data_IF_613844712512
#
_entry.id   IF_613844712512
#
_cell.length_a   1.000
_cell.length_b   1.000
_cell.length_c   1.000
_cell.angle_alpha   90.00
_cell.angle_beta   90.00
_cell.angle_gamma   90.00
#
_symmetry.space_group_name_H-M   'P 1'
#
loop_
_entity.id
_entity.type
_entity.pdbx_description
1 polymer ?
#
# COMPACT_ATOMS: atom_id res chain seq x y z
N UNK A 1 8.65 3.46 9.59
CA UNK A 1 8.24 3.57 8.09
C UNK A 1 8.35 4.00 7.14
N UNK A 2 8.40 3.47 6.36
CA UNK A 2 9.02 3.93 5.25
C UNK A 2 7.85 5.08 4.39
N UNK A 3 8.27 5.76 3.28
CA UNK A 3 7.07 6.82 2.47
C UNK A 3 7.66 5.93 0.93
N UNK A 4 6.05 5.78 0.26
CA UNK A 4 6.32 5.38 -0.97
C UNK A 4 5.29 6.07 -1.81
N UNK A 5 5.68 6.16 -3.05
CA UNK A 5 4.41 6.57 -3.75
C UNK A 5 3.59 5.69 -4.28
N UNK A 6 2.25 5.84 -4.31
CA UNK A 6 1.18 4.96 -4.68
C UNK A 6 1.16 4.66 -5.99
N UNK A 7 1.27 3.32 -6.58
CA UNK A 7 0.85 3.45 -8.23
C UNK A 7 -0.81 3.10 -8.23
N UNK A 8 -1.24 2.71 -7.40
CA UNK A 8 -2.57 2.68 -7.82
C UNK A 8 -3.71 3.25 -6.67
N UNK A 9 -4.93 3.11 -7.32
CA UNK A 9 -5.62 4.47 -6.53
C UNK A 9 -6.39 3.38 -5.58
N UNK A 10 -5.92 4.01 -4.21
CA UNK A 10 -6.57 3.59 -2.98
C UNK A 10 -8.08 4.42 -2.42
N UNK A 11 -8.85 3.35 -2.50
CA UNK A 11 -9.99 3.74 -2.03
C UNK A 11 -10.22 3.84 -0.49
N UNK A 12 -10.77 4.35 0.27
CA UNK A 12 -10.50 4.83 1.41
C UNK A 12 -11.66 6.43 1.93
N UNK A 13 -12.47 5.54 2.76
CA UNK A 13 -13.48 7.06 3.27
C UNK A 13 -12.64 7.29 4.86
N UNK A 14 -12.62 8.55 4.90
CA UNK A 14 -11.78 9.42 5.99
C UNK A 14 -13.12 8.92 7.10
N UNK A 15 -12.51 9.15 8.63
CA UNK A 15 -12.72 8.67 9.61
C UNK A 15 -12.49 7.22 10.07
N UNK A 16 -11.64 6.69 9.22
CA UNK A 16 -11.12 5.04 9.12
C UNK A 16 -9.50 5.13 9.08
N UNK A 17 -9.03 4.63 10.19
CA UNK A 17 -7.90 4.10 9.80
C UNK A 17 -7.74 2.46 9.32
N UNK A 18 -7.12 2.82 8.62
CA UNK A 18 -6.54 1.40 7.50
C UNK A 18 -5.83 0.76 7.35
N UNK A 19 -5.40 -0.23 7.09
CA UNK A 19 -3.94 -1.15 6.85
C UNK A 19 -4.50 -1.84 5.37
N UNK A 20 -3.98 -1.86 4.10
CA UNK A 20 -4.30 -2.31 3.10
C UNK A 20 -2.71 -3.14 2.47
N UNK A 21 -2.87 -4.38 2.46
CA UNK A 21 -1.99 -5.19 1.84
C UNK A 21 -1.25 -4.25 0.21
N UNK A 22 0.03 -4.53 0.53
CA UNK A 22 0.29 -3.80 -1.26
C UNK A 22 1.71 -4.77 -1.64
N UNK A 23 2.40 -4.06 -2.59
CA UNK A 23 3.31 -4.54 -2.76
C UNK A 23 4.42 -3.58 -2.96
N UNK A 24 5.75 -3.56 -2.27
CA UNK A 24 6.60 -2.16 -2.07
C UNK A 24 7.64 -3.15 -2.61
N UNK A 25 8.15 -2.15 -3.76
CA UNK A 25 9.64 -1.90 -4.84
C UNK A 25 10.56 -0.72 -4.58
N UNK A 26 11.52 -1.08 -4.95
CA UNK A 26 12.81 0.01 -4.37
C UNK A 26 13.03 0.22 -6.04
N UNK A 27 12.94 1.36 -6.59
CA UNK A 27 13.08 1.91 -7.89
C UNK A 27 14.72 2.26 -8.44
N UNK A 28 14.91 2.19 -9.51
CA UNK A 28 16.48 2.28 -9.88
C UNK A 28 17.07 3.53 -9.26
N UNK A 29 15.87 4.74 -9.01
CA UNK A 29 16.52 5.88 -8.41
C UNK A 29 16.33 6.04 -6.84
N UNK A 30 16.48 4.64 -6.24
CA UNK A 30 16.15 4.81 -4.91
C UNK A 30 15.21 4.99 -4.21
N UNK A 31 14.16 5.51 -4.78
CA UNK A 31 12.93 5.70 -4.38
C UNK A 31 12.08 4.78 -4.23
N UNK A 32 11.12 4.51 -3.21
CA UNK A 32 10.02 2.81 -3.32
C UNK A 32 8.33 3.49 -3.62
N UNK A 33 8.15 2.54 -4.17
CA UNK A 33 6.55 2.73 -5.46
C UNK A 33 6.16 1.70 -4.36
N UNK A 34 4.86 1.46 -4.10
CA UNK A 34 3.64 0.53 -3.55
C UNK A 34 2.45 0.53 -4.45
N UNK A 35 1.71 -0.61 -4.48
CA UNK A 35 0.90 -0.93 -5.26
C UNK A 35 0.12 -1.43 -4.45
N UNK A 36 -1.52 -1.49 -4.26
CA UNK A 36 -2.42 -2.18 -3.37
C UNK A 36 -2.52 -3.78 -4.16
N UNK A 37 -3.26 -4.81 -3.56
CA UNK A 37 -3.13 -6.24 -4.25
C UNK A 37 -4.26 -6.53 -3.29
N UNK A 38 -5.59 -5.63 -2.74
CA UNK A 38 -6.29 -5.78 -2.19
C UNK A 38 -7.69 -5.69 -3.49
N UNK A 39 -7.74 -6.82 -4.02
CA UNK A 39 -7.77 -7.18 -5.31
C UNK A 39 -9.60 -8.28 -5.05
N UNK A 40 -10.68 -7.96 -5.75
CA UNK A 40 -11.82 -8.69 -5.76
C UNK A 40 -11.31 -9.71 -6.82
N UNK A 41 -11.95 -11.06 -6.19
CA UNK A 41 -12.15 -12.30 -7.38
C UNK A 41 -11.34 -13.06 -7.46
N UNK A 42 -10.81 -13.88 -8.50
CA UNK A 42 -10.18 -15.10 -8.46
C UNK A 42 -8.40 -15.12 -8.17
N UNK A 43 -8.24 -13.88 -8.02
CA UNK A 43 -7.17 -13.48 -8.18
C UNK A 43 -6.11 -13.34 -6.32
N UNK A 44 -7.49 -13.09 -5.28
CA UNK A 44 -7.75 -12.61 -4.31
C UNK A 44 -6.38 -13.15 -3.46
N UNK A 45 -6.07 -14.50 -3.49
CA UNK A 45 -5.30 -15.55 -2.99
C UNK A 45 -4.04 -15.63 -3.43
N UNK A 46 -3.74 -15.33 -4.11
CA UNK A 46 -2.80 -14.96 -4.91
C UNK A 46 -1.89 -13.67 -4.50
N UNK A 47 -2.45 -12.91 -4.73
CA UNK A 47 -2.46 -11.27 -4.42
C UNK A 47 -2.21 -11.15 -2.61
N UNK A 48 -2.91 -11.64 -2.36
CA UNK A 48 -2.30 -11.78 -0.69
C UNK A 48 -0.99 -12.65 -0.45
N UNK A 49 -1.00 -13.15 -1.42
CA UNK A 49 0.67 -14.39 -0.81
C UNK A 49 1.79 -13.32 -1.73
N UNK A 50 1.43 -12.26 -2.49
CA UNK A 50 2.39 -11.51 -3.13
C UNK A 50 2.44 -10.11 -2.19
N UNK A 51 1.94 -9.97 -1.39
CA UNK A 51 2.19 -8.94 -0.46
C UNK A 51 3.26 -9.04 0.59
N UNK A 52 3.84 -7.77 0.66
CA UNK A 52 5.34 -7.57 1.22
C UNK A 52 5.15 -6.69 1.90
N UNK A 53 4.00 -5.75 2.15
CA UNK A 53 4.25 -4.45 3.55
C UNK A 53 2.79 -4.38 3.71
N UNK A 54 2.24 -3.46 4.42
CA UNK A 54 0.84 -2.86 4.78
C UNK A 54 1.35 -1.02 4.12
N UNK A 55 0.07 -0.56 3.69
CA UNK A 55 -0.11 0.53 3.30
C UNK A 55 -1.10 1.52 4.58
N UNK A 56 -0.29 1.92 4.94
CA UNK A 56 -1.15 2.36 6.02
C UNK A 56 -1.68 4.21 5.88
N UNK A 57 -2.89 4.01 6.16
CA UNK A 57 -4.25 5.10 5.60
C UNK A 57 -4.69 5.80 6.58
N UNK A 58 -4.37 7.02 7.29
CA UNK A 58 -4.62 7.14 8.77
C UNK A 58 -5.81 7.72 8.21
N UNK A 59 -6.42 8.31 9.37
CA UNK A 59 -8.08 8.48 9.39
C UNK A 59 -8.37 9.70 8.90
N UNK A 60 -7.90 10.76 8.61
CA UNK A 60 -8.06 11.68 8.19
C UNK A 60 -8.22 11.95 5.75
N UNK A 61 -7.12 11.08 6.13
CA UNK A 61 -7.44 10.51 4.09
C UNK A 61 -8.30 9.81 3.88
N UNK A 62 -8.81 10.60 2.75
CA UNK A 62 -9.61 9.43 1.74
C UNK A 62 -9.16 9.22 0.78
N UNK A 63 -9.93 8.46 -0.05
CA UNK A 63 -8.87 8.38 -1.34
C UNK A 63 -7.82 8.59 -2.14
N UNK A 64 -7.27 8.22 -2.44
CA UNK A 64 -5.79 8.43 -2.87
C UNK A 64 -5.42 8.22 -3.90
N UNK A 65 -5.15 9.42 -4.78
CA UNK A 65 -4.54 9.17 -6.15
C UNK A 65 -3.11 8.52 -6.18
N UNK A 66 -3.17 8.21 -7.64
CA UNK A 66 -2.14 7.29 -8.28
C UNK A 66 -0.72 8.55 -8.10
N UNK A 67 0.67 7.77 -7.45
CA UNK A 67 1.46 9.19 -7.71
C UNK A 67 1.77 9.63 -6.00
N UNK A 68 0.55 9.56 -4.96
CA UNK A 68 0.89 10.45 -4.07
C UNK A 68 1.31 9.23 -2.76
N UNK A 69 2.49 10.16 -1.98
CA UNK A 69 3.09 9.58 -1.50
C UNK A 69 2.32 9.15 -0.12
N UNK A 70 2.45 7.82 0.33
CA UNK A 70 2.08 6.93 1.54
C UNK A 70 2.93 6.61 2.58
N UNK A 71 2.74 6.30 3.70
CA UNK A 71 2.88 5.32 4.63
C UNK A 71 3.33 3.83 4.55
N UNK A 72 4.20 3.37 4.35
CA UNK A 72 4.23 1.98 4.48
C UNK A 72 4.93 1.27 5.47
N UNK A 73 4.69 0.05 5.88
CA UNK A 73 5.18 -0.73 6.95
C UNK A 73 5.35 -2.10 6.12
N UNK A 74 6.84 -2.52 6.06
CA UNK A 74 7.20 -3.78 5.49
C UNK A 74 7.33 -4.80 6.31
N UNK A 75 6.56 -5.61 5.66
CA UNK A 75 6.39 -7.28 6.41
C UNK A 75 7.77 -7.36 7.02
N UNK A 76 8.75 -7.64 6.53
CA UNK A 76 10.37 -7.87 7.15
C UNK A 76 11.20 -6.91 8.49
N UNK A 77 10.10 -5.64 7.94
CA UNK A 77 10.71 -4.87 9.64
C UNK A 77 9.90 -5.14 10.29
N UNK A 78 8.87 -5.99 10.72
CA UNK A 78 8.15 -6.05 11.79
C UNK A 78 8.91 -7.37 12.95
N UNK A 79 9.21 -7.54 12.32
CA UNK A 79 10.54 -8.69 12.59
C UNK A 79 10.89 -8.10 14.04
#
# INVERSE_FOLDING_TARGET
>A
MLKAACQTKLRKKAGRLEFQRGILAREADGQYTVRSVSHQGAGVLRSMAEANCFIVLPLELETVQPGTEVDVQPFAGLV
#
